data_IF_509558772762
#
_entry.id   IF_509558772762
#
_cell.length_a   1.000
_cell.length_b   1.000
_cell.length_c   1.000
_cell.angle_alpha   90.00
_cell.angle_beta   90.00
_cell.angle_gamma   90.00
#
_symmetry.space_group_name_H-M   'P 1'
#
loop_
_entity.id
_entity.type
_entity.pdbx_description
1 polymer ?
#
# COMPACT_ATOMS: atom_id res chain seq x y z
N UNK A 1 -21.72 -13.99 12.76
CA UNK A 1 -20.63 -14.02 11.54
C UNK A 1 -19.25 -13.97 12.21
N UNK A 2 -18.97 -12.36 12.63
CA UNK A 2 -17.79 -12.31 13.20
C UNK A 2 -17.11 -12.94 14.61
N UNK A 3 -18.18 -13.27 15.66
CA UNK A 3 -17.65 -14.12 16.26
C UNK A 3 -17.34 -15.72 16.30
N UNK A 4 -17.83 -15.98 15.33
CA UNK A 4 -18.19 -17.62 14.42
C UNK A 4 -16.32 -17.41 14.06
N UNK A 5 -15.73 -16.60 13.37
CA UNK A 5 -14.41 -16.18 12.51
C UNK A 5 -13.51 -16.26 13.75
N UNK A 6 -13.82 -15.51 14.60
CA UNK A 6 -13.06 -14.92 15.86
C UNK A 6 -12.62 -16.68 16.29
N UNK A 7 -13.28 -17.41 17.01
CA UNK A 7 -13.31 -18.63 17.59
C UNK A 7 -12.58 -19.38 16.77
N UNK A 8 -12.98 -19.49 15.38
CA UNK A 8 -11.89 -20.53 14.18
C UNK A 8 -10.48 -20.06 14.08
N UNK A 9 -10.23 -18.68 13.82
CA UNK A 9 -8.96 -18.27 14.13
C UNK A 9 -8.32 -18.31 15.19
N UNK A 10 -8.91 -18.13 16.38
CA UNK A 10 -8.39 -18.65 17.51
C UNK A 10 -7.72 -20.23 17.62
N UNK A 11 -8.47 -20.91 17.26
CA UNK A 11 -8.15 -22.15 17.27
C UNK A 11 -7.09 -22.46 16.27
N UNK A 12 -7.31 -22.54 15.08
CA UNK A 12 -6.37 -22.50 14.01
C UNK A 12 -5.01 -21.87 14.25
N UNK A 13 -4.56 -20.50 15.51
CA UNK A 13 -3.79 -20.47 15.48
C UNK A 13 -2.69 -20.87 16.88
N UNK A 14 -3.67 -21.36 17.78
CA UNK A 14 -3.13 -22.14 18.56
C UNK A 14 -2.32 -23.02 18.37
N UNK A 15 -2.29 -23.79 17.29
CA UNK A 15 -1.72 -25.48 17.06
C UNK A 15 -0.65 -24.75 15.36
N UNK A 16 -0.08 -23.82 15.62
CA UNK A 16 0.31 -23.76 14.39
C UNK A 16 2.31 -23.55 14.69
N UNK A 17 3.02 -23.78 14.24
CA UNK A 17 4.47 -23.99 14.54
C UNK A 17 4.57 -22.27 15.08
N UNK A 18 5.44 -21.68 15.71
CA UNK A 18 6.27 -20.23 15.95
C UNK A 18 6.19 -19.65 14.72
N UNK A 19 7.03 -20.30 13.80
CA UNK A 19 7.35 -19.34 12.47
C UNK A 19 6.11 -19.24 11.74
N UNK A 20 5.04 -19.46 11.72
CA UNK A 20 3.59 -19.73 11.04
C UNK A 20 2.90 -18.63 12.21
N UNK A 21 3.28 -18.62 13.25
CA UNK A 21 2.60 -17.42 14.17
C UNK A 21 3.19 -16.11 13.39
N UNK A 22 4.28 -15.68 13.05
CA UNK A 22 5.11 -14.30 13.05
C UNK A 22 5.21 -14.11 11.56
N UNK A 23 4.60 -14.83 11.13
CA UNK A 23 4.16 -15.18 9.54
C UNK A 23 2.56 -14.36 9.19
N UNK A 24 1.59 -14.83 10.62
CA UNK A 24 0.29 -14.24 10.68
C UNK A 24 0.22 -12.78 11.03
N UNK A 25 1.26 -12.35 12.70
CA UNK A 25 1.66 -11.17 13.07
C UNK A 25 1.83 -10.28 11.88
N UNK A 26 2.98 -10.64 11.32
CA UNK A 26 3.24 -9.72 9.89
C UNK A 26 2.26 -9.34 9.55
N UNK A 27 1.26 -10.30 8.42
CA UNK A 27 0.68 -9.78 7.57
C UNK A 27 -0.60 -9.38 8.28
N UNK A 28 -1.11 -9.59 9.84
CA UNK A 28 -1.64 -9.03 10.12
C UNK A 28 -1.32 -7.12 10.62
N UNK A 29 -0.28 -6.96 10.37
CA UNK A 29 0.51 -5.83 10.63
C UNK A 29 0.45 -5.03 9.43
N UNK A 30 0.34 -5.72 8.14
CA UNK A 30 0.56 -4.85 6.77
C UNK A 30 -1.59 -4.59 6.59
N UNK A 31 -2.05 -5.65 7.02
CA UNK A 31 -3.76 -5.54 6.94
C UNK A 31 -4.03 -3.97 7.44
N UNK A 32 -3.13 -3.92 8.76
CA UNK A 32 -3.72 -2.88 9.69
C UNK A 32 -2.94 -1.55 8.80
N UNK A 33 -1.53 -1.53 8.83
CA UNK A 33 -0.76 -0.26 7.96
C UNK A 33 -1.80 -0.14 6.67
N UNK A 34 -2.20 -0.99 5.55
CA UNK A 34 -3.04 -0.54 4.90
C UNK A 34 -4.43 -0.16 4.37
N UNK A 35 -5.35 -0.93 5.83
CA UNK A 35 -6.73 -0.51 5.84
C UNK A 35 -7.01 -0.23 7.06
N UNK A 36 -6.19 0.23 8.03
CA UNK A 36 -6.82 0.57 9.23
C UNK A 36 -7.53 2.47 9.11
N UNK A 37 -9.03 2.45 10.05
CA UNK A 37 -9.46 3.69 9.59
C UNK A 37 -8.64 4.75 10.10
N UNK A 38 -7.45 5.20 10.87
CA UNK A 38 -6.62 5.73 10.97
C UNK A 38 -5.34 5.81 9.98
N UNK A 39 -5.03 4.84 9.17
CA UNK A 39 -4.26 4.89 7.73
C UNK A 39 -4.68 6.02 7.55
N UNK A 40 -3.37 6.76 7.19
CA UNK A 40 -3.42 8.19 6.10
C UNK A 40 -3.64 7.52 4.70
N UNK A 41 -4.59 8.39 4.21
CA UNK A 41 -5.27 7.87 2.89
C UNK A 41 -4.26 7.62 2.13
N UNK A 42 -4.16 6.44 1.07
CA UNK A 42 -2.67 6.29 -0.04
C UNK A 42 -3.20 7.78 -0.82
N UNK A 43 -1.47 8.54 -1.13
CA UNK A 43 -1.31 9.92 -1.51
C UNK A 43 -1.81 11.04 -0.99
N UNK A 44 -2.35 10.86 0.47
CA UNK A 44 -2.75 12.16 1.25
C UNK A 44 -1.46 12.45 1.58
N UNK A 45 -1.32 14.06 2.06
CA UNK A 45 0.46 14.94 2.40
C UNK A 45 0.79 13.86 3.81
N UNK A 46 -0.17 13.74 4.71
CA UNK A 46 -0.12 12.82 6.61
C UNK A 46 0.58 11.41 5.69
N UNK A 47 0.53 10.39 4.63
CA UNK A 47 1.11 9.28 4.22
C UNK A 47 2.16 9.87 3.53
N UNK A 48 2.24 10.77 2.87
CA UNK A 48 3.74 11.03 2.08
C UNK A 48 4.80 11.34 3.56
N UNK A 49 4.43 12.06 4.11
CA UNK A 49 4.82 12.53 5.14
C UNK A 49 5.46 11.31 6.06
N UNK A 50 4.70 10.29 6.92
CA UNK A 50 4.94 9.11 6.90
C UNK A 50 6.09 8.20 6.57
N UNK A 51 5.86 8.24 5.21
CA UNK A 51 6.95 7.49 4.42
C UNK A 51 8.02 8.47 4.80
N UNK A 52 8.27 9.65 4.09
CA UNK A 52 9.18 10.27 4.62
C UNK A 52 10.24 10.33 5.86
N UNK A 53 9.33 10.28 6.91
CA UNK A 53 9.95 10.17 8.10
C UNK A 53 10.58 8.50 8.42
N UNK A 54 9.97 7.68 7.97
CA UNK A 54 11.15 6.35 7.73
C UNK A 54 11.80 6.23 6.67
N UNK A 55 11.81 6.65 5.70
CA UNK A 55 13.03 6.24 4.51
C UNK A 55 13.72 7.68 4.47
N UNK A 56 13.67 8.28 5.07
CA UNK A 56 14.28 9.93 4.85
C UNK A 56 14.19 11.00 3.45
N UNK A 57 14.57 11.99 3.52
CA UNK A 57 14.48 12.88 2.40
C UNK A 57 14.68 12.18 1.01
N UNK A 58 13.57 12.20 -0.27
CA UNK A 58 14.27 12.07 -1.59
C UNK A 58 15.22 13.02 -2.19
N UNK A 59 16.76 11.76 -2.60
CA UNK A 59 17.10 12.42 -2.76
C UNK A 59 17.38 11.66 -4.28
N UNK A 60 17.71 12.77 -5.09
CA UNK A 60 17.31 12.78 -6.59
C UNK A 60 18.99 13.44 -7.53
N UNK A 61 19.79 12.50 -8.09
CA UNK A 61 20.44 13.27 -9.23
C UNK A 61 20.49 13.73 -10.38
N UNK A 62 20.70 15.16 -10.22
CA UNK A 62 20.27 16.20 -11.36
C UNK A 62 19.93 15.86 -12.59
N UNK A 63 18.50 16.55 -12.58
CA UNK A 63 17.76 16.11 -13.59
C UNK A 63 16.83 14.96 -13.60
N UNK A 64 17.09 13.72 -12.95
CA UNK A 64 16.59 12.61 -12.66
C UNK A 64 15.01 13.01 -12.05
N UNK A 65 14.75 13.87 -11.09
CA UNK A 65 12.97 14.17 -10.78
C UNK A 65 12.13 14.75 -12.23
N UNK A 66 13.21 15.57 -12.99
CA UNK A 66 12.24 16.27 -14.58
C UNK A 66 11.97 14.73 -15.33
N UNK A 67 12.96 13.83 -15.51
CA UNK A 67 12.94 12.50 -16.02
C UNK A 67 11.66 11.73 -15.70
N UNK A 68 11.70 11.66 -14.08
CA UNK A 68 10.88 10.48 -13.43
C UNK A 68 9.46 11.54 -13.86
N UNK A 69 9.28 12.85 -13.67
CA UNK A 69 8.11 13.15 -13.93
C UNK A 69 7.39 13.62 -15.68
N UNK A 70 8.31 13.56 -16.50
CA UNK A 70 8.15 13.69 -17.99
C UNK A 70 7.91 12.12 -17.88
N UNK A 71 8.27 10.93 -17.50
CA UNK A 71 7.93 9.27 -17.69
C UNK A 71 6.52 9.52 -17.42
N UNK A 72 6.12 9.51 -15.55
CA UNK A 72 4.99 9.68 -15.45
C UNK A 72 3.82 10.26 -15.82
N UNK A 73 4.16 11.44 -16.52
CA UNK A 73 3.12 12.37 -17.41
C UNK A 73 3.35 11.81 -18.98
N UNK A 74 3.87 11.26 -19.41
CA UNK A 74 3.60 10.02 -20.57
C UNK A 74 3.02 9.01 -20.00
N UNK A 75 3.23 8.40 -19.49
CA UNK A 75 2.30 7.14 -18.61
C UNK A 75 0.96 7.71 -18.64
N UNK A 76 0.38 8.95 -18.12
CA UNK A 76 -1.00 9.56 -18.19
C UNK A 76 -1.63 9.72 -19.37
N UNK A 77 -0.67 9.97 -19.89
CA UNK A 77 -1.35 10.33 -22.01
C UNK A 77 -1.48 9.56 -22.74
N UNK A 78 -0.69 8.05 -22.36
CA UNK A 78 -1.27 6.74 -22.98
C UNK A 78 -2.71 6.04 -22.28
N UNK A 79 -2.40 6.49 -21.45
CA UNK A 79 -3.83 5.78 -20.33
C UNK A 79 -5.32 6.87 -20.65
N UNK A 80 -4.95 7.63 -21.26
CA UNK A 80 -6.12 9.26 -21.44
C UNK A 80 -6.47 8.44 -22.52
N UNK A 81 -5.38 8.34 -23.78
CA UNK A 81 -5.69 7.90 -24.81
C UNK A 81 -6.71 6.68 -25.64
N UNK A 82 -6.63 5.85 -24.32
CA UNK A 82 -7.51 4.76 -24.30
C UNK A 82 -8.82 5.11 -24.38
N UNK A 83 -9.26 6.04 -23.48
CA UNK A 83 -10.51 6.67 -23.24
C UNK A 83 -11.41 7.23 -24.27
N UNK A 84 -11.04 7.63 -25.57
CA UNK A 84 -11.62 8.11 -26.61
C UNK A 84 -12.17 7.44 -28.01
N UNK A 85 -11.46 6.17 -27.74
CA UNK A 85 -11.88 5.21 -28.43
C UNK A 85 -13.46 4.23 -28.26
N UNK A 86 -13.96 4.72 -26.72
CA UNK A 86 -14.97 3.86 -26.99
C UNK A 86 -16.52 4.45 -27.72
N UNK A 87 -17.04 3.98 -28.43
CA UNK A 87 -18.09 4.59 -28.76
C UNK A 87 -19.86 4.42 -28.14
N UNK A 88 -20.08 5.46 -27.61
CA UNK A 88 -21.43 5.66 -27.01
C UNK A 88 -22.57 4.47 -27.04
#
# INVERSE_FOLDING_TARGET
>A
MKRQIETRLAAAVRDLPHEKILQVIDFVGYLRSKYAPDAPQRGSVEAILQALEQVGPLQFAPGELNTLLAEIQTMREMDLGTYDELPA
#
